data_IF_522589852683
#
_entry.id   IF_522589852683
#
_cell.length_a   1.000
_cell.length_b   1.000
_cell.length_c   1.000
_cell.angle_alpha   90.00
_cell.angle_beta   90.00
_cell.angle_gamma   90.00
#
_symmetry.space_group_name_H-M   'P 1'
#
loop_
_entity.id
_entity.type
_entity.pdbx_description
1 polymer ?
#
# COMPACT_ATOMS: atom_id res chain seq x y z
N UNK A 1 -8.55 14.04 13.38
CA UNK A 1 -9.64 13.20 14.15
C UNK A 1 -8.07 12.42 13.68
N UNK A 2 -6.94 12.28 14.74
CA UNK A 2 -5.88 11.27 14.64
C UNK A 2 -6.01 9.81 15.33
N UNK A 3 -7.19 9.26 14.40
CA UNK A 3 -7.40 7.84 14.70
C UNK A 3 -6.96 7.06 13.91
N UNK A 4 -5.84 5.49 14.22
CA UNK A 4 -4.90 4.89 13.36
C UNK A 4 -5.79 4.45 12.07
N UNK A 5 -5.75 4.54 11.37
CA UNK A 5 -6.40 3.23 10.32
C UNK A 5 -5.63 2.79 9.44
N UNK A 6 -5.80 1.40 9.04
CA UNK A 6 -5.40 0.82 7.70
C UNK A 6 -6.20 0.26 6.64
N UNK A 7 -5.28 0.26 5.58
CA UNK A 7 -6.26 -0.40 4.28
C UNK A 7 -5.41 -1.50 4.18
N UNK A 8 -6.71 -2.34 4.15
CA UNK A 8 -6.99 -4.24 3.82
C UNK A 8 -6.61 -4.17 2.54
N UNK A 9 -5.93 -5.27 1.62
CA UNK A 9 -6.38 -5.52 0.61
C UNK A 9 -8.01 -6.13 -0.30
N UNK A 10 -8.24 -7.15 0.45
CA UNK A 10 -9.79 -7.81 0.58
C UNK A 10 -10.99 -7.51 1.35
N UNK A 11 -12.20 -6.72 1.17
CA UNK A 11 -13.08 -6.69 0.97
C UNK A 11 -13.57 -7.87 1.94
N UNK A 12 -13.64 -8.94 1.66
CA UNK A 12 -14.46 -10.37 1.97
C UNK A 12 -13.94 -10.78 3.39
N UNK A 13 -12.34 -10.60 3.28
CA UNK A 13 -11.85 -11.01 4.62
C UNK A 13 -12.40 -9.97 5.68
N UNK A 14 -12.41 -8.61 5.38
CA UNK A 14 -13.18 -8.00 6.51
C UNK A 14 -14.74 -8.09 6.93
N UNK A 15 -15.23 -8.91 5.60
CA UNK A 15 -16.77 -9.58 5.83
C UNK A 15 -16.74 -10.73 6.79
N UNK A 16 -15.63 -11.50 6.46
CA UNK A 16 -15.35 -12.71 7.20
C UNK A 16 -15.59 -12.78 9.27
N UNK A 17 -14.76 -11.26 9.53
CA UNK A 17 -14.72 -10.72 10.96
C UNK A 17 -15.98 -10.61 11.31
N UNK A 18 -16.82 -10.06 10.36
CA UNK A 18 -17.87 -10.01 11.49
C UNK A 18 -19.49 -10.53 10.72
N UNK A 19 -18.83 -11.84 10.17
CA UNK A 19 -20.16 -12.75 9.97
C UNK A 19 -20.48 -11.94 8.62
N UNK A 20 -20.55 -11.42 8.06
CA UNK A 20 -20.83 -10.92 6.22
C UNK A 20 -20.16 -11.30 5.20
N UNK A 21 -20.58 -11.43 3.84
CA UNK A 21 -20.27 -11.93 2.66
C UNK A 21 -19.00 -10.68 2.48
N UNK A 22 -19.08 -9.39 2.71
CA UNK A 22 -18.69 -8.27 2.38
C UNK A 22 -18.77 -7.43 3.28
N UNK A 23 -17.44 -6.87 4.04
CA UNK A 23 -17.70 -5.61 4.48
C UNK A 23 -16.67 -4.19 4.18
N UNK A 24 -17.07 -2.83 3.92
CA UNK A 24 -15.93 -1.93 3.47
C UNK A 24 -15.11 -1.50 4.52
N UNK A 25 -15.52 -1.15 5.64
CA UNK A 25 -15.02 -1.34 6.70
C UNK A 25 -15.03 -1.67 8.40
N UNK A 26 -14.18 -1.51 9.02
CA UNK A 26 -14.68 -2.59 10.25
C UNK A 26 -13.97 -1.55 11.35
N UNK A 27 -14.45 -1.11 12.54
CA UNK A 27 -13.95 -0.15 13.49
C UNK A 27 -14.04 -1.06 14.75
N UNK A 28 -12.80 -1.20 15.42
CA UNK A 28 -12.51 -1.50 17.03
C UNK A 28 -13.25 -0.30 17.84
N UNK A 29 -14.46 -1.05 18.59
CA UNK A 29 -14.85 0.09 19.54
C UNK A 29 -14.52 -0.28 21.06
N UNK A 30 -14.75 -1.20 21.44
CA UNK A 30 -14.49 -1.84 22.86
C UNK A 30 -13.21 -2.93 22.56
N UNK A 31 -12.38 -3.42 23.54
CA UNK A 31 -11.54 -4.35 24.12
C UNK A 31 -11.61 -4.74 24.84
N UNK A 32 -11.06 -6.24 25.18
CA UNK A 32 -11.39 -7.26 26.25
C UNK A 32 -9.74 -6.55 27.07
N UNK A 33 -9.81 -6.89 28.29
CA UNK A 33 -8.51 -6.13 28.92
C UNK A 33 -7.37 -6.82 28.11
N UNK A 34 -7.38 -8.34 28.18
CA UNK A 34 -6.57 -9.47 27.98
C UNK A 34 -5.58 -9.06 26.32
N UNK A 35 -6.40 -8.63 25.25
CA UNK A 35 -6.03 -7.71 24.04
C UNK A 35 -5.24 -6.29 23.94
N UNK A 36 -5.35 -5.57 25.00
CA UNK A 36 -5.39 -4.49 25.01
C UNK A 36 -3.59 -4.05 24.83
N UNK A 37 -2.41 -5.01 24.85
CA UNK A 37 -0.96 -4.52 24.49
C UNK A 37 -1.07 -5.32 23.08
N UNK A 38 -1.91 -6.49 22.18
CA UNK A 38 -1.71 -7.01 21.17
C UNK A 38 -2.11 -5.73 20.32
N UNK A 39 -3.32 -5.18 20.58
CA UNK A 39 -3.58 -3.87 19.99
C UNK A 39 -3.10 -2.97 19.77
N UNK A 40 -2.32 -2.30 21.03
CA UNK A 40 -1.21 -1.44 20.97
C UNK A 40 0.11 -1.50 20.23
N UNK A 41 0.80 -2.97 19.97
CA UNK A 41 1.60 -3.24 19.40
C UNK A 41 0.86 -2.73 17.75
N UNK A 42 -0.15 -3.63 17.07
CA UNK A 42 -0.88 -2.97 16.24
C UNK A 42 -1.32 -1.99 15.91
N UNK A 43 -1.46 -1.02 16.36
CA UNK A 43 -1.89 0.67 16.37
C UNK A 43 -0.29 1.40 16.52
N UNK A 44 0.63 0.81 17.07
CA UNK A 44 1.86 1.51 16.56
C UNK A 44 1.93 1.01 15.22
N UNK A 45 2.22 -0.11 14.84
CA UNK A 45 2.66 -0.58 13.12
C UNK A 45 1.90 0.63 12.39
N UNK A 46 0.72 0.49 12.43
CA UNK A 46 -0.30 1.38 11.71
C UNK A 46 -0.48 2.59 11.71
N UNK A 47 0.10 3.19 12.79
CA UNK A 47 0.36 4.62 12.76
C UNK A 47 1.49 5.09 12.08
N UNK A 48 2.66 4.67 11.89
CA UNK A 48 3.74 5.06 11.48
C UNK A 48 3.28 4.48 9.78
N UNK A 49 2.72 3.58 9.52
CA UNK A 49 2.83 3.06 8.06
C UNK A 49 1.91 4.30 7.24
N UNK A 50 0.93 4.35 8.02
CA UNK A 50 -0.55 5.09 7.03
C UNK A 50 -0.68 6.79 7.90
N UNK A 51 -0.74 7.04 9.04
CA UNK A 51 -1.13 8.57 9.63
C UNK A 51 0.37 9.09 9.29
N UNK A 52 1.29 8.86 9.65
CA UNK A 52 2.77 9.83 9.65
C UNK A 52 3.08 9.90 8.23
N UNK A 53 2.96 9.00 7.60
CA UNK A 53 3.16 9.01 5.76
C UNK A 53 1.69 9.75 4.90
N UNK A 54 0.94 10.14 5.62
CA UNK A 54 -0.16 10.63 4.80
C UNK A 54 0.32 11.48 3.90
N UNK A 55 1.08 12.47 4.10
CA UNK A 55 1.21 13.49 3.28
C UNK A 55 2.61 13.10 2.19
N UNK A 56 3.19 12.18 2.45
CA UNK A 56 3.70 11.48 1.42
C UNK A 56 3.03 10.41 0.21
N UNK A 57 1.66 9.61 1.33
CA UNK A 57 0.93 8.90 0.07
C UNK A 57 -0.08 9.85 -0.83
N UNK A 58 -0.36 10.97 -0.02
CA UNK A 58 -1.41 12.12 -0.99
C UNK A 58 -0.74 12.92 -2.08
N UNK A 59 1.03 13.34 -2.08
CA UNK A 59 1.64 13.68 -3.04
C UNK A 59 2.20 12.81 -3.88
N UNK A 60 2.20 10.98 -3.35
CA UNK A 60 2.61 9.94 -4.41
C UNK A 60 1.68 9.63 -5.38
N UNK A 61 1.71 10.33 -6.97
CA UNK A 61 0.77 9.62 -7.45
C UNK A 61 1.44 8.32 -8.42
N UNK A 62 0.05 7.01 -8.43
CA UNK A 62 0.13 5.97 -9.05
C UNK A 62 0.25 6.08 -10.79
N UNK A 63 0.62 5.03 -11.27
CA UNK A 63 0.70 5.05 -12.64
C UNK A 63 1.45 4.94 -13.66
N UNK A 64 1.86 5.35 -14.65
CA UNK A 64 2.87 5.23 -15.80
C UNK A 64 3.72 4.04 -15.55
N UNK A 65 3.39 3.36 -14.97
CA UNK A 65 4.50 2.31 -15.48
C UNK A 65 4.56 1.60 -16.88
N UNK A 66 5.72 1.32 -17.30
CA UNK A 66 5.70 0.67 -18.59
C UNK A 66 5.28 -0.46 -18.88
N UNK A 67 4.81 -1.25 -19.49
CA UNK A 67 4.83 -2.70 -19.72
C UNK A 67 5.76 -3.06 -20.28
N UNK A 68 5.62 -4.54 -20.09
CA UNK A 68 7.13 -5.07 -19.72
C UNK A 68 8.05 -5.44 -21.16
N UNK A 69 7.25 -4.95 -22.49
CA UNK A 69 7.68 -5.38 -23.72
C UNK A 69 8.09 -4.16 -24.33
N UNK A 70 7.48 -3.38 -23.44
CA UNK A 70 8.05 -1.85 -24.04
C UNK A 70 9.52 -1.39 -23.32
N UNK A 71 9.37 -1.14 -21.96
CA UNK A 71 10.59 -1.51 -21.22
C UNK A 71 11.97 -1.65 -21.74
N UNK A 72 11.45 -3.41 -22.43
CA UNK A 72 12.59 -4.11 -22.60
C UNK A 72 13.12 -3.95 -23.95
N UNK A 73 12.44 -3.27 -24.97
CA UNK A 73 12.29 -2.39 -26.30
C UNK A 73 13.57 -1.11 -26.00
N UNK A 74 13.03 -0.75 -25.28
CA UNK A 74 13.83 0.95 -24.66
C UNK A 74 15.14 0.40 -24.25
N UNK A 75 15.31 -0.93 -23.51
CA UNK A 75 16.73 -1.68 -22.94
C UNK A 75 17.26 -1.53 -23.88
N UNK A 76 17.34 -2.27 -25.07
CA UNK A 76 17.65 -2.50 -26.27
C UNK A 76 18.42 -1.37 -26.89
N UNK A 77 17.31 -0.48 -27.18
CA UNK A 77 17.22 0.87 -27.86
C UNK A 77 18.87 1.45 -26.96
N UNK A 78 18.58 1.58 -26.00
CA UNK A 78 19.29 2.58 -25.10
C UNK A 78 21.02 1.61 -25.36
N UNK A 79 21.13 0.13 -25.03
CA UNK A 79 21.81 -0.23 -25.47
C UNK A 79 22.65 -0.58 -26.68
N UNK A 80 21.95 -0.54 -27.70
CA UNK A 80 22.55 -0.25 -28.80
C UNK A 80 23.11 1.47 -29.20
N UNK A 81 22.54 2.17 -28.65
CA UNK A 81 22.88 4.04 -27.88
C UNK A 81 24.35 4.01 -27.55
N UNK A 82 24.46 2.92 -26.75
CA UNK A 82 25.55 2.66 -25.75
C UNK A 82 25.64 3.66 -24.39
N UNK A 83 24.27 3.87 -24.42
CA UNK A 83 23.63 3.80 -23.48
C UNK A 83 23.21 3.07 -21.99
N UNK A 84 23.74 3.43 -20.79
CA UNK A 84 23.49 2.21 -19.94
C UNK A 84 22.32 1.56 -19.42
N UNK A 85 21.93 0.71 -19.91
CA UNK A 85 20.34 -0.11 -19.21
C UNK A 85 19.70 0.55 -18.49
N UNK A 86 20.36 1.12 -17.22
CA UNK A 86 20.15 1.67 -16.31
C UNK A 86 19.40 3.43 -16.42
N UNK A 87 19.71 3.74 -17.38
CA UNK A 87 19.14 5.17 -17.81
C UNK A 87 17.51 5.01 -18.39
N UNK A 88 17.19 4.08 -18.53
CA UNK A 88 15.71 3.50 -18.98
C UNK A 88 14.68 3.76 -18.05
N UNK A 89 14.07 4.59 -17.82
CA UNK A 89 13.30 4.44 -16.67
C UNK A 89 12.25 3.91 -17.07
N UNK A 90 11.42 3.09 -15.96
CA UNK A 90 10.70 1.73 -16.17
C UNK A 90 8.91 2.77 -15.95
N UNK A 91 9.02 4.01 -15.39
CA UNK A 91 8.07 4.91 -15.61
C UNK A 91 7.97 5.73 -16.57
N UNK A 92 6.85 6.34 -17.76
CA UNK A 92 6.93 7.69 -18.46
C UNK A 92 7.17 8.37 -18.06
#
# INVERSE_FOLDING_TARGET
MGVPYCIVKNKARLGTVVHKKTAAVVAFTDIRSEDKNELAKLVSAVKVNFLEKYEDAKRHWGGGIRGNKSFAMLQKHAKAAGQSAASVSKTI
#
